data_IF_818687909742
#
_entry.id   IF_818687909742
#
_cell.length_a   1.000
_cell.length_b   1.000
_cell.length_c   1.000
_cell.angle_alpha   90.00
_cell.angle_beta   90.00
_cell.angle_gamma   90.00
#
_symmetry.space_group_name_H-M   'P 1'
#
loop_
_entity.id
_entity.type
_entity.pdbx_description
1 polymer ?
#
# COMPACT_ATOMS: atom_id res chain seq x y z
N UNK A 1 -38.61 -27.25 -4.74
CA UNK A 1 -38.04 -26.59 -3.72
C UNK A 1 -36.56 -27.52 -3.73
N UNK A 2 -35.68 -26.82 -4.31
CA UNK A 2 -34.06 -27.12 -5.02
C UNK A 2 -33.34 -26.56 -4.99
N UNK A 3 -32.81 -26.37 -3.49
CA UNK A 3 -31.69 -25.24 -3.39
C UNK A 3 -30.55 -25.47 -4.00
N UNK A 4 -30.25 -24.96 -4.88
CA UNK A 4 -28.50 -24.37 -5.36
C UNK A 4 -27.82 -23.82 -4.49
N UNK A 5 -26.59 -25.11 -3.85
CA UNK A 5 -26.11 -24.39 -3.01
C UNK A 5 -24.92 -23.82 -3.44
N UNK A 6 -24.87 -22.56 -3.59
CA UNK A 6 -23.48 -21.75 -3.80
C UNK A 6 -22.18 -21.67 -3.38
N UNK A 7 -21.08 -22.84 -3.73
CA UNK A 7 -20.07 -22.41 -3.10
C UNK A 7 -19.31 -21.35 -2.62
N UNK A 8 -19.76 -20.47 -1.39
CA UNK A 8 -18.97 -19.17 -1.26
C UNK A 8 -17.34 -19.59 -0.81
N UNK A 9 -16.36 -19.68 -1.77
CA UNK A 9 -15.17 -19.90 -1.86
C UNK A 9 -14.48 -18.20 -0.76
N UNK A 10 -14.42 -18.01 0.29
CA UNK A 10 -14.04 -16.95 1.07
C UNK A 10 -12.83 -17.32 0.50
N UNK A 11 -12.59 -16.00 -0.52
CA UNK A 11 -10.65 -15.85 -0.43
C UNK A 11 -10.84 -14.31 0.63
N UNK A 12 -10.42 -14.40 1.68
CA UNK A 12 -10.33 -13.60 2.86
C UNK A 12 -8.88 -13.28 2.65
N UNK A 13 -7.90 -13.48 1.59
CA UNK A 13 -7.07 -12.63 0.81
C UNK A 13 -6.88 -11.65 -0.45
N UNK A 14 -5.62 -10.91 -0.42
CA UNK A 14 -5.57 -9.68 -0.73
C UNK A 14 -6.14 -9.90 -2.70
N UNK A 15 -6.69 -11.08 -3.00
CA UNK A 15 -6.95 -11.56 -4.49
C UNK A 15 -8.51 -10.57 -4.83
N UNK A 16 -9.00 -10.79 -3.86
CA UNK A 16 -10.61 -10.50 -3.76
C UNK A 16 -10.64 -9.23 -4.77
N UNK A 17 -9.74 -8.61 -5.18
CA UNK A 17 -10.18 -7.13 -5.41
C UNK A 17 -8.80 -5.87 -6.04
N UNK A 18 -7.81 -6.48 -5.40
CA UNK A 18 -6.44 -5.94 -6.24
C UNK A 18 -5.99 -6.36 -8.08
N UNK A 19 -6.07 -5.00 -8.24
CA UNK A 19 -5.50 -5.12 -9.67
C UNK A 19 -4.18 -5.65 -9.90
N UNK A 20 -3.63 -6.83 -10.86
CA UNK A 20 -2.48 -7.54 -11.12
C UNK A 20 -1.39 -6.03 -11.00
N UNK A 21 -1.81 -4.94 -11.37
CA UNK A 21 -1.06 -3.66 -11.88
C UNK A 21 -0.53 -2.69 -10.28
N UNK A 22 -1.54 -3.16 -9.20
CA UNK A 22 -1.29 -2.67 -8.11
C UNK A 22 -0.42 -3.51 -7.27
N UNK A 23 -0.17 -4.62 -7.55
CA UNK A 23 0.48 -6.00 -6.80
C UNK A 23 2.14 -5.66 -7.76
N UNK A 24 1.87 -5.21 -8.92
CA UNK A 24 3.13 -4.72 -10.01
C UNK A 24 3.96 -3.70 -9.53
N UNK A 25 3.20 -2.67 -8.79
CA UNK A 25 4.01 -1.49 -8.20
C UNK A 25 4.30 -1.96 -6.39
N UNK A 26 3.64 -2.44 -6.10
CA UNK A 26 4.02 -3.09 -5.15
C UNK A 26 5.47 -4.15 -5.28
N UNK A 27 5.31 -4.61 -5.89
CA UNK A 27 6.73 -5.62 -6.07
C UNK A 27 7.64 -4.53 -6.15
N UNK A 28 7.48 -3.82 -7.64
CA UNK A 28 8.36 -2.81 -7.61
C UNK A 28 9.20 -2.13 -6.69
N UNK A 29 8.49 -1.14 -5.65
CA UNK A 29 8.23 -0.34 -4.46
C UNK A 29 9.28 -1.67 -3.36
N UNK A 30 8.66 -2.76 -3.19
CA UNK A 30 9.93 -3.59 -2.61
C UNK A 30 10.95 -4.31 -2.94
N UNK A 31 11.29 -4.31 -4.21
CA UNK A 31 12.81 -3.86 -5.05
C UNK A 31 13.51 -2.81 -4.72
N UNK A 32 12.63 -1.89 -4.89
CA UNK A 32 13.59 -0.10 -4.65
C UNK A 32 13.92 -0.02 -3.48
N UNK A 33 13.13 -0.55 -1.92
CA UNK A 33 13.41 -0.64 -0.89
C UNK A 33 14.73 -1.41 -0.63
N UNK A 34 15.09 -2.81 -1.48
CA UNK A 34 16.16 -3.46 -1.24
C UNK A 34 17.46 -3.09 -1.63
N UNK A 35 17.17 -1.54 -2.71
CA UNK A 35 18.37 -1.81 -3.37
C UNK A 35 19.48 -0.28 -2.37
N UNK A 36 20.79 -0.81 -3.08
CA UNK A 36 21.95 0.40 -2.28
C UNK A 36 21.81 2.10 -1.94
N UNK A 37 21.18 2.07 -3.58
CA UNK A 37 20.50 3.33 -3.73
C UNK A 37 19.20 3.68 -4.36
N UNK A 38 18.47 3.41 -2.98
CA UNK A 38 17.31 3.14 -2.78
C UNK A 38 16.56 5.04 -2.42
N UNK A 39 15.65 5.29 -3.62
CA UNK A 39 15.09 6.68 -3.41
C UNK A 39 13.71 6.70 -2.46
N UNK A 40 12.97 5.39 -2.21
CA UNK A 40 11.94 5.45 -1.53
C UNK A 40 12.05 4.56 -0.78
N UNK A 41 11.84 3.58 0.47
CA UNK A 41 11.52 3.21 1.41
C UNK A 41 9.97 2.65 1.75
N UNK A 42 9.68 1.32 1.27
CA UNK A 42 8.62 1.32 1.55
C UNK A 42 8.36 -0.32 2.28
N UNK A 43 7.94 -0.62 3.83
CA UNK A 43 8.75 -1.56 4.34
C UNK A 43 7.63 -2.54 3.97
N UNK A 44 6.02 -1.84 4.08
CA UNK A 44 4.89 -2.89 3.34
C UNK A 44 4.77 -3.68 2.19
N UNK A 45 5.61 -2.82 1.29
CA UNK A 45 5.25 -3.40 -0.44
C UNK A 45 5.31 -4.93 -0.34
N UNK A 46 6.56 -5.38 0.30
CA UNK A 46 6.77 -6.41 0.02
C UNK A 46 6.20 -7.71 0.85
N UNK A 47 5.13 -7.10 2.34
CA UNK A 47 4.32 -7.64 2.29
C UNK A 47 3.35 -8.13 2.18
N UNK A 48 2.82 -7.18 0.89
CA UNK A 48 1.46 -7.00 0.22
C UNK A 48 1.64 -7.98 -0.99
N UNK A 49 3.13 -7.85 -1.59
CA UNK A 49 3.03 -9.10 -2.75
C UNK A 49 3.43 -10.51 -1.69
N UNK A 50 4.14 -10.55 -0.59
CA UNK A 50 3.84 -11.85 -0.31
C UNK A 50 2.05 -12.55 0.15
N UNK A 51 1.48 -11.53 0.01
CA UNK A 51 0.07 -11.83 1.05
C UNK A 51 -1.25 -12.21 -0.13
N UNK A 52 -0.45 -12.09 -1.54
CA UNK A 52 -1.45 -12.34 -2.81
C UNK A 52 -0.78 -13.56 -3.28
N UNK A 53 -1.60 -14.39 -3.53
CA UNK A 53 -0.78 -15.94 -4.76
C UNK A 53 -0.31 -15.37 -5.64
N UNK A 54 -1.28 -14.71 -6.26
CA UNK A 54 -0.88 -14.09 -7.51
C UNK A 54 0.65 -13.74 -7.84
N UNK A 55 1.19 -13.24 -6.73
CA UNK A 55 2.30 -12.64 -6.71
C UNK A 55 3.16 -12.55 -5.96
N UNK A 56 2.91 -14.05 -4.99
CA UNK A 56 3.76 -14.49 -4.47
C UNK A 56 4.87 -14.72 -4.77
N UNK A 57 5.31 -15.49 -5.68
CA UNK A 57 6.38 -15.83 -6.18
C UNK A 57 7.85 -14.43 -6.66
N UNK A 58 6.94 -13.18 -7.12
CA UNK A 58 7.57 -11.88 -8.02
C UNK A 58 8.91 -11.78 -6.97
N UNK A 59 9.66 -11.05 -7.74
CA UNK A 59 10.50 -10.73 -7.13
C UNK A 59 10.71 -9.61 -5.96
N UNK A 60 10.72 -9.12 -5.02
CA UNK A 60 10.61 -8.12 -4.09
C UNK A 60 12.15 -7.69 -3.75
N UNK A 61 13.15 -8.12 -4.45
CA UNK A 61 14.56 -7.98 -4.50
C UNK A 61 15.44 -7.82 -5.53
N UNK A 62 16.67 -6.70 -5.75
CA UNK A 62 17.25 -6.56 -7.31
C UNK A 62 18.02 -7.97 -7.50
N UNK A 63 18.35 -8.92 -6.56
CA UNK A 63 19.35 -9.85 -6.71
C UNK A 63 18.10 -11.07 -7.19
N UNK A 64 16.66 -11.21 -6.94
CA UNK A 64 15.67 -12.56 -7.18
C UNK A 64 15.25 -12.24 -8.68
N UNK A 65 15.58 -10.90 -9.21
CA UNK A 65 14.86 -9.93 -9.96
C UNK A 65 15.79 -11.04 -11.53
N UNK A 66 15.10 -11.47 -12.92
CA UNK A 66 15.52 -12.02 -13.93
C UNK A 66 16.84 -10.99 -14.77
N UNK A 67 18.39 -10.83 -14.43
CA UNK A 67 18.95 -10.09 -15.02
C UNK A 67 19.46 -8.62 -13.99
N UNK A 68 19.15 -8.79 -12.46
CA UNK A 68 19.05 -7.99 -11.75
C UNK A 68 18.58 -6.58 -11.98
N UNK A 69 19.22 -5.40 -11.41
CA UNK A 69 19.37 -4.30 -12.12
C UNK A 69 19.38 -3.98 -13.72
N UNK A 70 20.05 -4.39 -14.47
CA UNK A 70 19.88 -4.66 -15.72
C UNK A 70 18.70 -4.68 -15.74
N UNK A 71 17.87 -5.74 -14.94
CA UNK A 71 16.30 -6.54 -16.25
C UNK A 71 15.28 -5.28 -16.79
N UNK A 72 15.64 -5.37 -18.08
CA UNK A 72 14.79 -4.32 -18.56
C UNK A 72 13.30 -4.18 -17.90
N UNK A 73 12.29 -5.42 -17.25
CA UNK A 73 11.63 -5.13 -16.54
C UNK A 73 11.41 -4.48 -15.43
N UNK A 74 12.03 -5.60 -14.22
CA UNK A 74 12.18 -4.97 -12.90
C UNK A 74 13.41 -3.84 -12.67
N UNK A 75 14.25 -3.90 -13.56
CA UNK A 75 15.41 -2.96 -12.63
C UNK A 75 15.03 -1.43 -13.33
N UNK A 76 13.86 -1.19 -14.32
CA UNK A 76 13.50 0.01 -15.05
C UNK A 76 12.32 0.50 -14.18
N UNK A 77 11.52 -0.73 -13.88
CA UNK A 77 10.18 -0.49 -12.91
C UNK A 77 10.56 -0.33 -11.48
N UNK A 78 11.35 -0.93 -10.72
CA UNK A 78 11.14 -0.05 -9.69
C UNK A 78 12.26 1.18 -9.67
N UNK A 79 13.38 1.24 -10.26
CA UNK A 79 13.66 2.83 -10.33
C UNK A 79 12.35 3.93 -10.65
N UNK A 80 11.47 3.44 -11.65
CA UNK A 80 10.74 4.20 -11.99
C UNK A 80 9.96 4.55 -10.90
N UNK A 81 9.48 3.94 -10.28
CA UNK A 81 7.92 3.15 -8.70
C UNK A 81 9.12 4.11 -8.03
N UNK A 82 10.31 4.03 -7.64
CA UNK A 82 11.52 4.84 -6.54
C UNK A 82 10.91 6.39 -6.56
N UNK A 83 11.80 6.31 -8.04
CA UNK A 83 11.47 7.82 -8.30
C UNK A 83 10.05 8.53 -7.82
N UNK A 84 8.81 7.81 -8.50
CA UNK A 84 7.38 8.10 -8.21
C UNK A 84 7.27 8.28 -6.90
N UNK A 85 7.68 7.41 -6.04
CA UNK A 85 7.40 7.59 -4.95
C UNK A 85 8.31 8.77 -4.05
N UNK A 86 9.06 8.80 -4.29
CA UNK A 86 10.25 10.04 -3.94
C UNK A 86 9.81 11.18 -3.87
N UNK A 87 8.58 11.31 -5.43
CA UNK A 87 8.14 13.10 -5.90
C UNK A 87 7.32 13.14 -4.82
N UNK A 88 6.07 12.04 -5.04
CA UNK A 88 5.28 12.14 -4.06
C UNK A 88 5.08 11.95 -2.26
N UNK A 89 5.96 11.83 -2.31
CA UNK A 89 6.48 11.24 -0.40
C UNK A 89 6.87 12.79 -0.36
N UNK A 90 7.99 13.49 -1.08
CA UNK A 90 8.11 14.93 -1.06
C UNK A 90 7.39 16.28 -0.91
N UNK A 91 6.15 15.60 -1.60
CA UNK A 91 5.30 16.84 -2.31
C UNK A 91 4.02 16.86 -1.24
N UNK A 92 3.84 15.65 -0.86
CA UNK A 92 2.89 15.75 0.47
C UNK A 92 3.49 15.97 1.79
N UNK A 93 4.34 15.91 2.01
CA UNK A 93 5.44 16.09 3.36
C UNK A 93 5.76 17.48 3.26
N UNK A 94 6.29 18.08 2.33
CA UNK A 94 6.57 19.49 2.12
C UNK A 94 4.80 20.20 2.18
N UNK A 95 3.77 19.69 1.70
CA UNK A 95 2.47 20.20 1.70
C UNK A 95 1.83 20.22 2.73
N UNK A 96 2.14 19.39 3.72
CA UNK A 96 1.66 19.28 5.02
C UNK A 96 2.41 20.32 6.22
N UNK A 97 3.86 19.93 5.79
CA UNK A 97 5.22 20.75 6.91
C UNK A 97 4.90 22.28 6.50
N UNK A 98 4.95 22.87 5.10
CA UNK A 98 5.43 24.17 5.16
C UNK A 98 4.28 24.44 4.12
N UNK A 99 3.15 24.19 3.72
CA UNK A 99 2.20 25.04 3.44
C UNK A 99 0.68 24.72 4.34
N UNK A 100 1.16 23.97 5.54
CA UNK A 100 -0.18 23.93 6.24
C UNK A 100 -1.46 23.27 6.46
N UNK A 101 -1.44 21.97 5.17
CA UNK A 101 -2.42 21.27 4.58
C UNK A 101 -2.69 20.26 5.83
N UNK A 102 -3.67 19.73 6.02
CA UNK A 102 -4.21 19.10 7.03
C UNK A 102 -4.66 17.49 6.71
N UNK A 103 -5.47 17.85 5.28
CA UNK A 103 -6.38 16.60 4.55
C UNK A 103 -5.73 16.56 3.42
N UNK A 104 -5.53 15.34 3.09
CA UNK A 104 -4.72 14.28 2.28
C UNK A 104 -5.69 13.57 1.29
N UNK A 105 -6.07 13.80 0.26
CA UNK A 105 -6.64 12.66 -0.24
C UNK A 105 -5.92 11.76 -1.10
N UNK A 106 -5.42 10.72 -0.79
CA UNK A 106 -5.31 9.36 -1.91
C UNK A 106 -6.02 8.97 -2.89
N UNK A 107 -5.84 9.21 -3.95
CA UNK A 107 -6.96 8.83 -5.29
C UNK A 107 -6.30 7.82 -5.83
N UNK A 108 -6.85 6.39 -6.19
CA UNK A 108 -7.14 4.44 -6.22
C UNK A 108 -5.67 4.73 -5.58
N UNK A 109 -5.81 4.34 -4.25
CA UNK A 109 -4.80 4.31 -3.09
C UNK A 109 -4.63 3.11 -3.17
N UNK A 110 -4.76 1.60 -3.85
CA UNK A 110 -4.48 0.59 -3.68
C UNK A 110 -3.91 -0.53 -2.77
N UNK A 111 -2.47 -0.57 -3.04
CA UNK A 111 -1.13 -0.76 -2.15
C UNK A 111 -0.74 0.22 -1.13
N UNK A 112 -0.93 0.89 -1.38
CA UNK A 112 -0.26 2.65 -0.95
C UNK A 112 -0.72 2.25 0.19
N UNK A 113 1.02 2.35 0.96
CA UNK A 113 1.17 2.60 2.38
C UNK A 113 1.45 3.45 3.16
N UNK A 114 1.33 4.99 2.09
CA UNK A 114 1.91 6.32 2.71
C UNK A 114 0.91 7.10 3.81
N UNK A 115 0.08 6.83 4.30
CA UNK A 115 -1.06 6.55 5.52
C UNK A 115 0.04 6.13 6.67
N UNK A 116 0.90 4.80 6.56
CA UNK A 116 1.58 4.34 7.46
C UNK A 116 2.40 4.29 7.85
N UNK A 117 3.49 4.95 6.53
CA UNK A 117 5.07 4.83 6.53
C UNK A 117 5.55 6.14 6.26
N UNK A 118 4.68 7.28 5.92
CA UNK A 118 5.16 8.67 6.23
C UNK A 118 4.39 9.08 7.98
N UNK A 119 5.54 10.35 8.02
CA UNK A 119 5.47 11.14 9.49
C UNK A 119 4.70 12.37 9.04
N UNK A 120 3.30 11.88 9.14
CA UNK A 120 1.99 12.75 9.54
C UNK A 120 2.08 14.05 10.76
N UNK A 121 1.89 14.85 10.37
CA UNK A 121 1.50 15.96 11.69
C UNK A 121 -0.04 15.30 11.81
N UNK A 122 -0.02 15.36 13.89
CA UNK A 122 -1.06 14.93 14.77
C UNK A 122 -2.91 15.46 13.90
N UNK A 123 -2.51 15.94 13.22
CA UNK A 123 -3.78 16.98 13.23
C UNK A 123 -4.34 16.54 11.57
N UNK A 124 -3.17 15.54 11.16
CA UNK A 124 -3.62 15.76 9.49
C UNK A 124 -4.72 14.00 9.34
N UNK A 125 -5.20 14.52 8.67
CA UNK A 125 -6.07 13.43 8.16
C UNK A 125 -5.76 12.93 6.65
N UNK A 126 -6.10 11.65 6.73
CA UNK A 126 -5.47 11.44 5.33
C UNK A 126 -6.47 10.42 5.15
N UNK A 127 -7.60 10.31 3.64
CA UNK A 127 -8.92 9.73 2.77
C UNK A 127 -7.79 8.94 1.75
N UNK A 128 -7.98 7.91 2.23
CA UNK A 128 -7.99 6.71 1.30
C UNK A 128 -9.26 6.47 -0.04
N UNK A 129 -9.16 6.35 -1.21
CA UNK A 129 -10.18 6.49 -2.32
C UNK A 129 -9.99 5.47 -3.14
N UNK A 130 -10.28 4.31 -3.20
CA UNK A 130 -10.46 3.06 -4.46
C UNK A 130 -11.84 2.68 -4.14
N UNK A 131 -11.38 1.49 -5.28
CA UNK A 131 -12.38 0.60 -5.44
C UNK A 131 -13.11 -0.28 -4.42
N UNK A 132 -14.18 -0.91 -4.11
CA UNK A 132 -14.36 -1.27 -3.26
C UNK A 132 -14.00 -3.09 -2.83
N UNK A 133 -13.55 -3.49 -3.59
CA UNK A 133 -12.92 -4.88 -4.31
C UNK A 133 -11.53 -4.76 -3.77
N UNK A 134 -10.60 -3.29 -3.43
CA UNK A 134 -9.32 -3.20 -3.36
C UNK A 134 -9.07 -2.62 -2.18
N UNK A 135 -9.73 -2.03 -1.50
CA UNK A 135 -9.74 -1.29 0.33
C UNK A 135 -9.99 -2.42 1.22
N UNK A 136 -10.56 -3.88 0.95
CA UNK A 136 -10.55 -4.42 2.03
C UNK A 136 -9.80 -5.30 2.25
N UNK A 137 -8.13 -5.66 1.18
CA UNK A 137 -6.88 -6.51 1.00
C UNK A 137 -6.11 -6.11 1.98
N UNK A 138 -6.33 -4.41 2.39
CA UNK A 138 -5.31 -4.03 2.71
C UNK A 138 -5.26 -3.95 4.37
N UNK A 139 -6.81 -4.63 4.52
CA UNK A 139 -6.82 -4.73 6.13
C UNK A 139 -6.62 -5.94 6.51
N UNK A 140 -6.61 -7.23 5.41
CA UNK A 140 -6.71 -8.74 5.76
C UNK A 140 -5.43 -9.75 6.30
N UNK A 141 -4.33 -8.79 6.28
CA UNK A 141 -3.38 -8.95 7.11
C UNK A 141 -3.75 -9.36 8.59
N UNK A 142 -3.55 -10.67 9.45
CA UNK A 142 -4.13 -10.90 10.80
C UNK A 142 -3.19 -9.99 11.52
N UNK A 143 -2.16 -9.11 11.42
CA UNK A 143 -1.90 -7.94 12.04
C UNK A 143 -2.27 -6.59 11.78
N UNK A 144 -3.10 -6.09 12.64
CA UNK A 144 -4.15 -4.59 12.34
C UNK A 144 -2.30 -3.85 12.40
N UNK A 145 -2.23 -3.26 11.36
CA UNK A 145 -1.40 -2.49 11.09
C UNK A 145 -1.55 -1.15 11.95
N UNK A 146 -2.00 -0.80 13.28
CA UNK A 146 -2.34 0.47 13.51
C UNK A 146 -1.13 1.44 13.10
N UNK A 147 -2.20 2.40 12.60
CA UNK A 147 -1.73 4.01 12.41
C UNK A 147 -1.02 4.40 13.46
N UNK A 148 0.50 4.65 12.85
CA UNK A 148 1.08 6.15 13.94
C UNK A 148 0.07 6.30 14.61
N UNK A 149 0.43 6.95 16.25
CA UNK A 149 -0.61 7.06 17.08
C UNK A 149 -1.76 8.58 16.76
N UNK A 150 -2.48 8.62 17.08
CA UNK A 150 -3.77 9.02 17.14
C UNK A 150 -5.11 9.44 16.13
N UNK A 151 -4.33 8.84 15.10
CA UNK A 151 -5.43 8.68 13.80
C UNK A 151 -6.57 8.42 13.55
N UNK A 152 -7.26 8.74 12.47
CA UNK A 152 -8.39 8.61 11.37
C UNK A 152 -8.23 8.27 10.14
N UNK A 153 -7.80 7.18 10.01
CA UNK A 153 -7.98 6.81 8.52
C UNK A 153 -9.21 6.42 8.06
N UNK A 154 -9.92 7.08 7.01
CA UNK A 154 -11.49 6.93 6.62
C UNK A 154 -11.21 6.10 5.05
N UNK A 155 -11.12 4.99 5.01
CA UNK A 155 -11.51 4.35 3.75
C UNK A 155 -13.21 4.21 3.50
N UNK A 156 -13.51 4.34 2.08
CA UNK A 156 -14.75 3.79 1.85
C UNK A 156 -15.48 2.23 2.08
N UNK A 157 -16.31 2.74 3.08
CA UNK A 157 -16.89 1.64 4.06
C UNK A 157 -16.72 1.14 4.97
N UNK A 158 -15.64 1.72 5.53
CA UNK A 158 -14.73 1.00 7.39
C UNK A 158 -13.92 2.43 8.01
N UNK A 159 -14.43 3.30 8.64
CA UNK A 159 -13.97 3.98 9.66
C UNK A 159 -13.13 2.91 10.78
N UNK A 160 -12.00 2.92 10.62
CA UNK A 160 -10.75 2.78 11.71
C UNK A 160 -11.29 3.35 12.46
N UNK A 161 -12.16 3.31 13.57
CA UNK A 161 -12.49 4.44 14.53
C UNK A 161 -11.12 4.10 15.77
N UNK A 162 -10.22 5.17 16.19
CA UNK A 162 -9.74 4.94 17.33
C UNK A 162 -10.39 5.10 18.73
N UNK A 163 -11.24 4.60 19.11
CA UNK A 163 -11.49 4.54 20.26
C UNK A 163 -10.78 4.53 21.36
N UNK A 164 -10.95 5.27 22.07
CA UNK A 164 -9.65 5.54 23.29
C UNK A 164 -9.56 6.71 24.17
N UNK A 165 -10.25 7.25 25.25
CA UNK A 165 -10.91 7.71 25.94
C UNK A 165 -10.44 9.40 26.25
N UNK A 166 -11.84 9.93 26.35
CA UNK A 166 -11.77 11.52 26.92
C UNK A 166 -11.74 11.60 28.66
N UNK A 167 -10.02 11.89 28.63
CA UNK A 167 -9.91 12.52 29.82
C UNK A 167 -9.38 13.78 29.77
#
# INVERSE_FOLDING_TARGET
MTGTASLSTSTDGVEGGVGLTALLVAAARAIETHRPDSLAQDVYAEHFVRGAEASAHWPVRPDQAPGGDTSPLWGRFARYFGLRTRVLDDFLLRSVRTAGARQVVLLGAGLDARAFRLDWPSDSVIFEIDREESSRSNTGSSTPCRPNRGRSVSRSGSTCATTGPVR
#
